data_IF_858245310587
#
_entry.id   IF_858245310587
#
_cell.length_a   1.000
_cell.length_b   1.000
_cell.length_c   1.000
_cell.angle_alpha   90.00
_cell.angle_beta   90.00
_cell.angle_gamma   90.00
#
_symmetry.space_group_name_H-M   'P 1'
#
loop_
_entity.id
_entity.type
_entity.pdbx_description
1 polymer ?
#
# COMPACT_ATOMS: atom_id res chain seq x y z
N UNK A 1 24.77 -9.59 -21.33
CA UNK A 1 23.21 -10.30 -21.44
C UNK A 1 22.73 -10.38 -19.83
N UNK A 2 21.90 -9.93 -19.47
CA UNK A 2 21.46 -9.73 -17.78
C UNK A 2 20.87 -11.27 -17.61
N UNK A 3 21.39 -11.91 -16.86
CA UNK A 3 20.35 -12.83 -16.41
C UNK A 3 19.10 -12.56 -15.84
N UNK A 4 18.03 -13.26 -16.56
CA UNK A 4 16.53 -13.12 -16.28
C UNK A 4 16.17 -13.40 -14.28
N UNK A 5 15.81 -12.56 -13.77
CA UNK A 5 15.79 -12.81 -12.55
C UNK A 5 14.25 -13.27 -12.03
N UNK A 6 13.16 -13.41 -13.19
CA UNK A 6 11.97 -13.38 -13.06
C UNK A 6 11.64 -14.53 -14.55
N UNK A 7 10.55 -15.14 -14.54
CA UNK A 7 9.61 -16.17 -14.99
C UNK A 7 9.44 -16.06 -16.73
N UNK A 8 8.91 -14.38 -16.71
CA UNK A 8 8.68 -13.25 -17.46
C UNK A 8 9.17 -11.48 -16.98
N UNK A 9 9.96 -11.27 -17.61
CA UNK A 9 10.53 -9.88 -17.43
C UNK A 9 9.56 -9.00 -18.94
N UNK A 10 8.88 -8.23 -18.91
CA UNK A 10 8.87 -7.51 -20.12
C UNK A 10 8.66 -6.19 -19.79
N UNK A 11 10.06 -5.80 -20.98
CA UNK A 11 10.35 -4.39 -21.06
C UNK A 11 9.65 -3.29 -22.08
N UNK A 12 8.66 -2.01 -21.79
CA UNK A 12 7.53 -1.98 -22.05
C UNK A 12 6.69 -2.10 -21.60
N UNK A 13 5.64 -1.56 -23.01
CA UNK A 13 4.06 -1.05 -22.53
C UNK A 13 3.19 -2.55 -22.83
N UNK A 14 2.58 -3.45 -21.74
CA UNK A 14 1.30 -3.87 -22.20
C UNK A 14 0.04 -3.79 -22.19
N UNK A 15 -0.09 -3.73 -23.01
CA UNK A 15 -2.10 -3.90 -23.50
C UNK A 15 -2.65 -4.46 -23.62
N UNK A 16 -3.56 -4.82 -23.03
CA UNK A 16 -5.10 -5.71 -23.56
C UNK A 16 -5.77 -5.13 -24.22
N UNK A 17 -6.73 -5.53 -25.19
CA UNK A 17 -7.75 -4.78 -26.39
C UNK A 17 -9.11 -5.03 -24.82
N UNK A 18 -9.97 -4.23 -25.60
CA UNK A 18 -11.03 -4.58 -24.83
C UNK A 18 -11.52 -5.93 -24.79
N UNK A 19 -11.66 -6.54 -25.49
CA UNK A 19 -11.78 -7.89 -25.59
C UNK A 19 -10.63 -8.83 -24.65
N UNK A 20 -9.44 -8.39 -24.14
CA UNK A 20 -8.43 -9.12 -23.53
C UNK A 20 -9.29 -9.14 -21.86
N UNK A 21 -9.23 -10.23 -21.20
CA UNK A 21 -10.30 -10.47 -19.89
C UNK A 21 -8.92 -10.30 -19.04
N UNK A 22 -9.65 -10.17 -17.86
CA UNK A 22 -8.88 -9.46 -16.66
C UNK A 22 -7.68 -9.91 -15.80
N UNK A 23 -7.02 -8.71 -15.42
CA UNK A 23 -5.54 -9.13 -14.40
C UNK A 23 -6.08 -9.47 -13.01
N UNK A 24 -6.93 -10.69 -13.34
CA UNK A 24 -7.05 -11.43 -11.63
C UNK A 24 -5.80 -12.26 -11.05
N UNK A 25 -6.13 -11.89 -9.62
CA UNK A 25 -5.69 -12.78 -8.52
C UNK A 25 -6.29 -13.61 -7.78
N UNK A 26 -6.58 -14.77 -7.91
CA UNK A 26 -6.77 -15.78 -7.06
C UNK A 26 -6.90 -15.36 -5.47
N UNK A 27 -8.21 -14.84 -5.29
CA UNK A 27 -8.22 -14.33 -3.32
C UNK A 27 -9.05 -15.24 -3.08
N UNK A 28 -9.66 -16.40 -2.96
CA UNK A 28 -10.79 -16.85 -2.47
C UNK A 28 -10.06 -17.73 -1.59
N UNK A 29 -11.17 -17.46 -0.26
CA UNK A 29 -11.22 -17.95 1.25
C UNK A 29 -10.53 -19.90 1.11
N UNK A 30 -11.00 -20.08 0.27
CA UNK A 30 -10.61 -21.92 0.62
C UNK A 30 -9.18 -22.00 0.35
N UNK A 31 -8.51 -20.49 -0.15
CA UNK A 31 -7.23 -21.00 -1.06
C UNK A 31 -6.19 -20.23 0.18
N UNK A 32 -6.37 -19.84 1.28
CA UNK A 32 -6.01 -18.94 2.10
C UNK A 32 -5.73 -20.21 3.30
N UNK A 33 -5.15 -19.76 4.16
CA UNK A 33 -4.91 -20.55 5.36
C UNK A 33 -3.60 -19.94 6.30
N UNK A 34 -4.97 -19.66 7.65
CA UNK A 34 -4.27 -18.26 8.79
C UNK A 34 -4.70 -17.36 8.86
N UNK A 35 -5.92 -17.23 8.14
CA UNK A 35 -6.65 -16.16 7.66
C UNK A 35 -6.92 -14.98 9.58
N UNK A 36 -5.71 -14.09 9.40
CA UNK A 36 -5.81 -13.30 10.89
C UNK A 36 -6.45 -11.84 10.32
N UNK A 37 -7.26 -10.91 11.14
CA UNK A 37 -7.72 -9.39 11.12
C UNK A 37 -6.30 -8.85 10.87
N UNK A 38 -6.03 -8.04 9.75
CA UNK A 38 -5.17 -6.78 10.41
C UNK A 38 -5.64 -6.25 11.34
N UNK A 39 -4.54 -5.70 11.96
CA UNK A 39 -4.22 -5.17 13.51
C UNK A 39 -3.36 -3.79 13.21
N UNK A 40 -3.19 -2.73 14.14
CA UNK A 40 -2.81 -1.63 13.99
C UNK A 40 -2.31 -1.21 12.88
N UNK A 41 -3.42 -0.92 12.10
CA UNK A 41 -3.70 -0.75 10.53
C UNK A 41 -3.20 0.59 10.47
N UNK A 42 -4.14 1.71 11.13
CA UNK A 42 -3.62 3.07 11.19
C UNK A 42 -2.47 3.53 11.39
N UNK A 43 -1.91 3.07 12.76
CA UNK A 43 -0.20 3.47 12.62
C UNK A 43 0.38 2.83 12.43
N UNK A 44 0.27 1.82 11.17
CA UNK A 44 1.02 1.07 10.22
C UNK A 44 1.05 1.92 9.13
N UNK A 45 -0.01 2.26 8.79
CA UNK A 45 -0.04 3.75 7.90
C UNK A 45 0.19 4.94 7.87
N UNK A 46 0.29 5.62 9.11
CA UNK A 46 0.90 6.57 9.60
C UNK A 46 2.51 6.43 9.24
N UNK A 47 3.03 5.53 9.91
CA UNK A 47 4.67 5.03 9.56
C UNK A 47 4.85 5.28 7.81
N UNK A 48 4.30 4.91 6.89
CA UNK A 48 4.52 5.05 5.31
C UNK A 48 4.87 6.31 5.12
N UNK A 49 5.75 6.46 4.04
CA UNK A 49 6.03 7.42 3.73
C UNK A 49 5.79 7.67 2.05
N UNK A 50 4.27 8.30 1.84
CA UNK A 50 4.64 8.47 -0.11
C UNK A 50 5.67 9.52 -0.50
N UNK A 51 5.90 9.61 -1.40
CA UNK A 51 6.38 10.25 -2.01
C UNK A 51 6.31 10.30 -4.23
N UNK A 52 6.88 11.72 -4.18
CA UNK A 52 6.84 11.72 -5.57
C UNK A 52 8.33 11.58 -6.07
N UNK A 53 8.34 11.18 -7.37
CA UNK A 53 9.68 10.84 -7.73
C UNK A 53 9.93 10.98 -9.12
N UNK A 54 10.91 11.12 -9.89
CA UNK A 54 11.49 10.91 -11.08
C UNK A 54 12.42 9.68 -11.46
N UNK A 55 11.98 9.36 -12.50
CA UNK A 55 13.40 8.45 -12.81
C UNK A 55 14.74 8.59 -13.01
N UNK A 56 15.97 8.45 -12.44
CA UNK A 56 17.14 8.66 -12.74
C UNK A 56 17.49 8.88 -14.04
N UNK A 57 17.32 7.94 -14.92
CA UNK A 57 17.35 7.37 -16.16
C UNK A 57 16.53 7.23 -16.71
N UNK A 58 15.23 7.78 -17.07
CA UNK A 58 13.99 7.82 -17.95
C UNK A 58 13.59 6.76 -18.60
N UNK A 59 15.49 6.58 -19.51
CA UNK A 59 15.15 6.10 -20.91
C UNK A 59 15.28 4.21 -20.42
N UNK A 60 16.27 3.84 -19.38
CA UNK A 60 16.06 3.00 -18.71
C UNK A 60 14.75 2.46 -18.28
N UNK A 61 13.59 3.34 -17.95
CA UNK A 61 12.38 2.39 -17.61
C UNK A 61 11.77 2.69 -18.68
N UNK A 62 11.96 2.72 -19.60
CA UNK A 62 11.28 3.34 -20.45
C UNK A 62 9.86 4.45 -20.44
N UNK A 63 10.61 5.81 -19.97
CA UNK A 63 9.81 6.41 -19.43
C UNK A 63 9.98 7.71 -20.02
N UNK A 64 9.18 8.85 -20.02
CA UNK A 64 9.61 9.77 -21.22
C UNK A 64 9.50 11.29 -20.00
N UNK A 65 10.27 11.02 -18.93
CA UNK A 65 10.93 11.62 -17.81
C UNK A 65 9.54 12.45 -16.49
N UNK A 66 8.57 11.43 -16.36
CA UNK A 66 7.26 11.71 -15.91
C UNK A 66 7.52 11.85 -14.59
N UNK A 67 6.46 12.43 -13.94
CA UNK A 67 6.41 12.84 -12.21
C UNK A 67 5.26 11.81 -12.13
N UNK A 68 5.95 10.39 -11.15
CA UNK A 68 5.11 9.32 -10.40
C UNK A 68 5.06 10.05 -8.87
N UNK A 69 3.86 8.85 -8.17
CA UNK A 69 3.81 8.71 -7.10
C UNK A 69 3.94 7.11 -6.52
N UNK A 70 4.61 6.99 -5.38
CA UNK A 70 4.56 5.79 -4.19
C UNK A 70 5.78 5.83 -3.66
N UNK A 71 6.21 4.79 -2.73
CA UNK A 71 6.91 4.52 -1.79
C UNK A 71 8.52 4.43 -2.28
N UNK A 72 9.50 4.75 -1.64
CA UNK A 72 10.54 3.84 -1.48
C UNK A 72 10.98 2.61 -0.55
N UNK A 73 10.82 1.31 -1.67
CA UNK A 73 11.21 0.53 -0.80
C UNK A 73 11.72 0.10 0.47
N UNK A 74 13.19 1.25 0.27
CA UNK A 74 13.83 1.31 1.74
C UNK A 74 13.03 1.92 2.97
N UNK A 75 12.03 2.75 2.52
CA UNK A 75 11.52 3.73 3.88
C UNK A 75 10.01 2.14 3.98
N UNK A 76 9.62 1.58 2.95
CA UNK A 76 8.13 0.81 2.81
C UNK A 76 9.01 -0.59 3.91
N UNK A 77 10.02 -1.11 4.06
CA UNK A 77 10.90 -2.00 4.35
C UNK A 77 11.22 -1.83 6.30
N UNK A 78 11.14 -0.62 6.44
CA UNK A 78 11.32 -0.47 7.60
C UNK A 78 9.93 -0.03 8.36
N UNK A 79 9.09 -0.49 7.73
CA UNK A 79 7.69 -0.14 8.56
C UNK A 79 6.53 -1.81 7.88
N UNK A 80 7.03 -2.56 6.63
CA UNK A 80 6.24 -3.38 6.32
C UNK A 80 7.38 -4.51 5.44
N UNK A 81 8.45 -5.20 6.35
CA UNK A 81 9.93 -5.89 5.53
C UNK A 81 9.10 -6.86 4.42
N UNK A 82 7.54 -7.64 4.36
CA UNK A 82 7.08 -8.55 3.61
C UNK A 82 6.64 -7.99 2.27
N UNK A 83 6.65 -6.68 2.09
CA UNK A 83 7.02 -6.27 1.03
C UNK A 83 7.82 -6.01 0.27
N UNK A 84 8.75 -5.91 0.47
CA UNK A 84 10.77 -5.65 0.06
C UNK A 84 11.30 -7.02 -0.16
N UNK A 85 11.53 -7.47 -1.42
CA UNK A 85 12.06 -8.41 -1.74
C UNK A 85 13.79 -7.67 -2.28
N UNK A 86 14.75 -8.22 -2.18
CA UNK A 86 15.84 -7.57 -3.07
C UNK A 86 16.36 -8.80 -3.66
N UNK A 87 16.90 -7.85 -5.04
CA UNK A 87 17.03 -8.48 -6.08
C UNK A 87 18.97 -8.78 -6.17
N UNK A 88 19.28 -10.12 -7.12
CA UNK A 88 20.47 -10.50 -7.15
C UNK A 88 21.66 -9.62 -7.25
N UNK A 89 21.29 -8.29 -7.73
CA UNK A 89 22.13 -7.39 -7.86
C UNK A 89 22.23 -5.94 -7.04
N UNK A 90 21.49 -6.41 -6.10
CA UNK A 90 21.14 -5.71 -4.38
C UNK A 90 20.03 -4.45 -4.63
N UNK A 91 19.29 -4.37 -5.65
CA UNK A 91 18.20 -3.33 -6.28
C UNK A 91 16.61 -3.96 -5.31
N UNK A 92 16.13 -3.58 -5.03
CA UNK A 92 14.93 -3.44 -3.57
C UNK A 92 13.69 -3.30 -4.86
N UNK A 93 12.94 -4.55 -5.30
CA UNK A 93 11.55 -4.59 -5.80
C UNK A 93 10.28 -4.40 -4.23
N UNK A 94 9.18 -3.54 -4.47
CA UNK A 94 8.38 -3.46 -4.13
C UNK A 94 7.07 -3.90 -4.48
N UNK A 95 6.64 -4.74 -3.20
CA UNK A 95 4.92 -5.43 -3.50
C UNK A 95 4.49 -4.81 -2.69
N UNK A 96 3.63 -3.65 -3.01
CA UNK A 96 2.22 -3.18 -2.10
C UNK A 96 0.95 -3.87 -2.52
N UNK A 97 0.62 -4.64 -3.37
CA UNK A 97 -0.45 -5.01 -3.97
C UNK A 97 -1.82 -5.37 -2.95
N UNK A 98 -1.28 -5.09 -1.41
CA UNK A 98 -2.29 -5.93 -0.27
C UNK A 98 -2.29 -4.38 0.22
N UNK A 99 -1.78 -3.41 0.08
CA UNK A 99 -1.89 -1.89 1.00
C UNK A 99 -3.62 -2.00 0.61
N UNK A 100 -4.38 -2.07 -0.12
CA UNK A 100 -5.24 -1.56 -0.02
C UNK A 100 -6.46 -1.87 1.25
N UNK A 101 -6.12 -3.34 1.27
CA UNK A 101 -6.83 -4.17 2.46
C UNK A 101 -6.10 -3.03 3.68
N UNK A 102 -4.87 -2.85 3.87
CA UNK A 102 -4.39 -1.97 5.07
C UNK A 102 -5.16 -0.89 4.91
N UNK A 103 -5.62 -0.32 3.77
CA UNK A 103 -5.90 1.54 4.53
C UNK A 103 -7.44 1.24 4.47
N UNK A 104 -7.87 -0.06 3.99
CA UNK A 104 -9.28 -0.16 4.58
C UNK A 104 -9.71 -0.80 5.96
N UNK A 105 -8.62 -1.50 6.55
CA UNK A 105 -8.63 -1.70 8.00
C UNK A 105 -7.91 -0.24 8.82
N UNK A 106 -7.13 0.44 8.12
CA UNK A 106 -7.04 2.07 8.39
C UNK A 106 -7.96 3.04 8.88
N UNK A 107 -8.63 2.73 7.80
CA UNK A 107 -9.79 3.76 7.76
C UNK A 107 -11.19 3.14 8.87
N UNK A 108 -11.51 2.25 9.05
CA UNK A 108 -11.81 1.51 10.25
C UNK A 108 -11.52 2.36 11.68
N UNK A 109 -10.61 1.86 12.08
CA UNK A 109 -9.73 2.14 12.86
C UNK A 109 -10.18 3.54 13.21
N UNK A 110 -9.75 4.37 12.48
CA UNK A 110 -9.96 6.10 12.29
C UNK A 110 -11.70 6.60 12.80
N UNK A 111 -12.25 5.64 12.02
CA UNK A 111 -13.77 5.69 12.03
C UNK A 111 -14.19 5.61 13.78
N UNK A 112 -13.62 4.55 14.29
CA UNK A 112 -13.54 4.04 15.22
C UNK A 112 -12.96 5.43 16.32
N UNK A 113 -11.88 5.77 15.99
CA UNK A 113 -11.57 6.93 16.70
C UNK A 113 -12.44 8.17 16.96
N UNK A 114 -12.99 8.18 15.73
CA UNK A 114 -13.75 10.00 15.51
C UNK A 114 -15.10 9.41 16.33
N UNK A 115 -15.37 8.10 16.39
CA UNK A 115 -16.68 7.84 17.20
C UNK A 115 -16.42 8.36 18.95
N UNK A 116 -15.10 7.59 18.86
CA UNK A 116 -15.14 7.81 20.46
C UNK A 116 -14.99 9.62 21.25
N UNK A 117 -14.39 9.70 19.99
CA UNK A 117 -14.09 11.26 20.33
C UNK A 117 -15.68 11.95 20.40
N UNK A 118 -16.08 12.13 19.13
CA UNK A 118 -17.85 12.72 19.53
C UNK A 118 -18.65 12.49 20.79
N UNK A 119 -18.33 10.88 20.91
CA UNK A 119 -18.96 10.58 22.55
C UNK A 119 -18.14 11.51 23.29
N UNK A 120 -17.01 11.66 23.54
CA UNK A 120 -16.25 12.11 24.73
C UNK A 120 -17.01 13.72 24.97
N UNK A 121 -16.76 13.99 23.68
CA UNK A 121 -17.31 15.84 23.51
C UNK A 121 -18.83 15.79 23.85
N UNK A 122 -19.91 14.98 23.19
CA UNK A 122 -21.09 14.57 23.35
C UNK A 122 -21.66 15.29 25.59
N UNK A 123 -20.75 13.79 25.82
CA UNK A 123 -20.30 13.62 27.36
C UNK A 123 -20.46 14.98 28.07
N UNK A 124 -19.08 15.49 27.34
CA UNK A 124 -18.09 16.97 28.28
C UNK A 124 -19.55 17.83 28.12
N UNK A 125 -19.74 18.22 26.99
CA UNK A 125 -21.31 19.35 26.56
C UNK A 125 -22.09 19.62 27.25
N UNK A 126 -22.87 18.11 28.04
CA UNK A 126 -23.71 17.98 28.73
C UNK A 126 -23.07 18.72 29.89
N UNK A 127 -22.15 18.09 30.69
CA UNK A 127 -21.54 18.22 31.88
C UNK A 127 -21.59 20.10 31.44
N UNK A 128 -21.16 20.81 30.80
CA UNK A 128 -20.98 22.28 30.98
C UNK A 128 -22.05 23.05 31.02
N UNK A 129 -22.95 22.61 30.24
CA UNK A 129 -24.88 22.93 30.25
C UNK A 129 -25.44 22.58 31.17
N UNK A 130 -24.98 21.28 32.43
CA UNK A 130 -25.90 21.52 33.41
C UNK A 130 -25.37 22.30 34.71
N UNK A 131 -23.99 23.74 34.15
CA UNK A 131 -23.72 23.99 35.65
C UNK A 131 -23.64 25.78 34.74
N UNK A 132 -24.68 25.82 33.93
CA UNK A 132 -25.65 27.11 33.61
C UNK A 132 -26.83 27.32 34.31
#
# INVERSE_FOLDING_TARGET
>A
MEIPTHTLHVFGNTRKTSTGGDWDQSSDIRLKKNILPIKNALDTVMKLKGVTYMWKDPAKHNDEDGRYMGFSAQDAEKVIPEWVKVEADGYKLLNAIGANALFVEAIKELKAENGALEQRIEVLESKLNIGQ
#
